data_IF_329735184266
#
_entry.id   IF_329735184266
#
_cell.length_a   1.000
_cell.length_b   1.000
_cell.length_c   1.000
_cell.angle_alpha   90.00
_cell.angle_beta   90.00
_cell.angle_gamma   90.00
#
_symmetry.space_group_name_H-M   'P 1'
#
loop_
_entity.id
_entity.type
_entity.pdbx_description
1 polymer ?
#
# COMPACT_ATOMS: atom_id res chain seq x y z
N UNK A 1 -3.88 -0.85 -18.90
CA UNK A 1 -4.39 -0.58 -17.58
C UNK A 1 -3.28 -1.16 -16.61
N UNK A 2 -3.08 -0.36 -15.85
CA UNK A 2 -2.10 -1.21 -14.10
C UNK A 2 -2.57 -1.20 -13.06
N UNK A 3 -2.98 -2.05 -12.66
CA UNK A 3 -3.34 -2.17 -11.20
C UNK A 3 -2.58 -1.45 -9.94
N UNK A 4 -3.32 -0.53 -9.02
CA UNK A 4 -2.32 -0.12 -7.65
C UNK A 4 -2.77 -0.30 -7.01
N UNK A 5 -2.14 -1.90 -5.91
CA UNK A 5 -2.88 -2.54 -5.22
C UNK A 5 -2.19 -1.88 -3.81
N UNK A 6 -3.05 -1.39 -2.95
CA UNK A 6 -2.75 -0.42 -1.54
C UNK A 6 -2.84 -1.94 -0.53
N UNK A 7 -1.83 -1.97 0.49
CA UNK A 7 -1.99 -3.04 0.93
C UNK A 7 -3.22 -2.15 2.57
N UNK A 8 -3.47 -2.95 3.71
CA UNK A 8 -3.91 -2.67 4.30
C UNK A 8 -3.41 -1.10 5.05
N UNK A 9 -2.16 -1.27 4.84
CA UNK A 9 -1.72 0.45 6.07
C UNK A 9 -1.14 1.60 5.05
N UNK A 10 -1.09 1.49 3.70
CA UNK A 10 -1.06 2.33 2.97
C UNK A 10 -2.44 2.63 2.20
N UNK A 11 -3.84 1.70 2.34
CA UNK A 11 -4.77 2.56 2.10
C UNK A 11 -5.25 3.03 3.27
N UNK A 12 -5.16 2.47 4.61
CA UNK A 12 -5.87 3.37 5.98
C UNK A 12 -5.33 4.69 5.68
N UNK A 13 -4.03 5.18 5.68
CA UNK A 13 -2.87 6.39 5.75
C UNK A 13 -3.30 7.25 4.25
N UNK A 14 -4.21 6.90 3.33
CA UNK A 14 -4.14 7.50 2.51
C UNK A 14 -5.89 8.08 2.38
N UNK A 15 -6.64 7.15 2.31
CA UNK A 15 -8.04 6.64 2.10
C UNK A 15 -8.86 8.05 2.71
N UNK A 16 -8.78 8.43 4.00
CA UNK A 16 -9.36 9.18 5.10
C UNK A 16 -9.08 10.98 4.10
N UNK A 17 -8.19 10.91 3.44
CA UNK A 17 -7.83 12.45 3.02
C UNK A 17 -7.72 12.27 1.18
N UNK A 18 -7.67 11.08 0.57
CA UNK A 18 -7.55 11.33 -0.76
C UNK A 18 -8.43 10.75 -0.78
N UNK A 19 -9.68 11.76 -1.66
CA UNK A 19 -11.14 11.11 -2.04
C UNK A 19 -11.29 11.32 -3.48
N UNK A 20 -11.85 10.13 -4.29
CA UNK A 20 -12.07 8.67 -4.32
C UNK A 20 -10.50 8.75 -3.64
N UNK A 21 -10.73 7.23 -2.71
CA UNK A 21 -9.19 6.54 -2.31
C UNK A 21 -8.72 5.63 -3.22
N UNK A 22 -10.05 4.74 -3.66
CA UNK A 22 -9.80 3.83 -4.76
C UNK A 22 -10.63 3.66 -6.13
N UNK A 23 -10.48 3.57 -7.36
CA UNK A 23 -11.02 3.57 -8.41
C UNK A 23 -10.84 4.81 -9.00
N UNK A 24 -9.43 5.48 -8.50
CA UNK A 24 -9.13 6.70 -9.19
C UNK A 24 -8.12 6.26 -10.23
N UNK A 25 -8.09 6.70 -11.60
CA UNK A 25 -7.14 6.90 -12.74
C UNK A 25 -6.32 7.57 -12.78
N UNK A 26 -5.14 7.47 -12.95
CA UNK A 26 -3.77 8.65 -12.58
C UNK A 26 -2.84 8.15 -13.39
N UNK A 27 -2.16 8.76 -14.10
CA UNK A 27 -0.69 9.21 -14.52
C UNK A 27 -1.14 8.67 -16.28
N UNK A 28 -0.04 9.11 -17.39
CA UNK A 28 0.05 8.65 -18.93
C UNK A 28 -0.15 6.94 -18.90
N UNK A 29 -0.06 5.85 -18.03
CA UNK A 29 0.43 4.87 -17.94
C UNK A 29 -1.27 4.12 -17.75
N UNK A 30 -2.42 4.94 -17.45
CA UNK A 30 -3.26 4.71 -16.93
C UNK A 30 -3.57 3.91 -15.42
N UNK A 31 -2.87 4.31 -14.57
CA UNK A 31 -2.67 3.14 -13.31
C UNK A 31 -4.24 3.57 -12.62
N UNK A 32 -4.76 2.52 -11.77
CA UNK A 32 -6.08 2.38 -11.02
C UNK A 32 -5.56 2.07 -10.24
N UNK A 33 -6.12 3.24 -8.85
CA UNK A 33 -5.78 2.55 -7.21
C UNK A 33 -7.21 1.78 -7.11
N UNK A 34 -6.43 0.27 -6.33
CA UNK A 34 -7.14 -0.58 -5.81
C UNK A 34 -7.03 -1.26 -4.66
N UNK A 35 -7.81 -2.04 -4.16
CA UNK A 35 -7.73 -2.74 -3.08
C UNK A 35 -8.05 -4.29 -2.64
N UNK A 36 -7.13 -5.63 -2.62
CA UNK A 36 -7.98 -6.54 -2.42
C UNK A 36 -8.81 -6.80 -1.20
N UNK A 37 -9.96 -7.42 -0.73
CA UNK A 37 -10.45 -7.57 0.17
C UNK A 37 -10.09 -8.45 1.14
N UNK A 38 -8.89 -8.48 1.10
CA UNK A 38 -8.20 -8.61 2.36
C UNK A 38 -7.56 -7.25 3.72
N UNK A 39 -7.57 -5.78 2.99
CA UNK A 39 -7.74 -4.98 3.85
C UNK A 39 -8.98 -5.18 4.66
N UNK A 40 -10.45 -5.21 4.47
CA UNK A 40 -11.70 -5.59 5.30
C UNK A 40 -11.08 -6.36 5.77
N UNK A 41 -10.76 -7.74 5.54
CA UNK A 41 -10.93 -8.78 6.77
C UNK A 41 -9.73 -8.80 7.98
N UNK A 42 -8.90 -7.79 7.68
CA UNK A 42 -7.84 -7.49 8.32
C UNK A 42 -8.55 -6.23 9.35
N UNK A 43 -9.12 -5.19 8.82
CA UNK A 43 -9.54 -4.25 9.62
C UNK A 43 -10.33 -4.48 10.82
N UNK A 44 -10.99 -5.56 10.20
CA UNK A 44 -12.67 -6.14 10.98
C UNK A 44 -12.12 -7.08 11.93
N UNK A 45 -11.37 -7.34 11.65
CA UNK A 45 -10.55 -8.54 12.56
C UNK A 45 -9.76 -7.94 13.74
N UNK A 46 -9.23 -6.52 13.39
CA UNK A 46 -8.03 -6.39 14.28
C UNK A 46 -9.32 -5.22 15.36
N UNK A 47 -9.08 -5.26 16.42
CA UNK A 47 -9.93 -4.08 17.53
C UNK A 47 -9.30 -3.22 17.18
N UNK A 48 -7.56 -3.21 17.41
CA UNK A 48 -6.53 -2.03 17.25
C UNK A 48 -7.22 -1.50 16.40
N UNK A 49 -7.54 -1.63 15.23
CA UNK A 49 -7.28 -1.13 13.31
C UNK A 49 -8.75 -0.33 14.03
N UNK A 50 -9.91 -0.91 13.78
CA UNK A 50 -11.18 -0.36 14.30
C UNK A 50 -11.10 0.59 14.97
N UNK A 51 -10.24 0.44 16.34
CA UNK A 51 -10.14 1.73 17.17
C UNK A 51 -9.29 3.09 16.83
N UNK A 52 -8.55 2.74 16.03
CA UNK A 52 -7.36 3.38 15.16
C UNK A 52 -8.39 4.49 14.09
N UNK A 53 -9.19 3.49 13.35
CA UNK A 53 -9.32 4.16 11.92
C UNK A 53 -11.17 3.99 12.36
N UNK A 54 -11.93 4.52 13.36
CA UNK A 54 -13.03 4.44 13.45
C UNK A 54 -14.32 5.21 11.80
N UNK A 55 -13.27 5.99 11.08
CA UNK A 55 -14.36 6.61 9.81
C UNK A 55 -14.45 5.01 8.84
N UNK A 56 -13.32 3.93 8.98
CA UNK A 56 -13.18 2.58 7.62
C UNK A 56 -14.82 2.34 7.61
N UNK A 57 -15.46 2.21 8.35
CA UNK A 57 -16.41 2.04 8.26
C UNK A 57 -17.98 2.71 8.02
N UNK A 58 -17.56 4.05 8.00
CA UNK A 58 -18.27 5.22 7.63
C UNK A 58 -19.09 5.17 5.70
N UNK A 59 -20.49 5.19 5.79
CA UNK A 59 -21.30 4.97 4.86
C UNK A 59 -20.33 5.26 3.42
N UNK A 60 -19.44 6.26 3.19
CA UNK A 60 -18.97 7.10 2.33
C UNK A 60 -17.99 6.18 1.47
N UNK A 61 -17.30 5.62 2.87
CA UNK A 61 -15.88 5.00 2.79
C UNK A 61 -16.36 3.74 1.75
N UNK A 62 -16.56 2.71 3.25
CA UNK A 62 -17.67 1.60 2.67
C UNK A 62 -18.01 1.46 1.23
N UNK A 63 -18.73 2.44 0.84
CA UNK A 63 -19.38 2.32 -0.29
C UNK A 63 -18.84 1.92 -1.31
N UNK A 64 -17.62 3.18 -0.96
CA UNK A 64 -16.63 3.18 -2.60
C UNK A 64 -15.45 2.10 -2.62
N UNK A 65 -15.33 1.59 -1.13
CA UNK A 65 -14.30 0.63 -1.06
C UNK A 65 -14.95 -0.37 -2.00
N UNK A 66 -15.71 -1.03 -1.28
CA UNK A 66 -17.09 -2.20 -1.29
C UNK A 66 -17.04 -2.70 -3.01
N UNK A 67 -17.60 -1.32 -3.72
CA UNK A 67 -17.75 -1.09 -5.39
C UNK A 67 -16.43 -1.24 -6.02
N UNK A 68 -15.35 -1.00 -5.66
CA UNK A 68 -14.18 -0.64 -6.28
C UNK A 68 -13.08 -1.76 -6.11
N UNK A 69 -13.15 -2.75 -5.08
CA UNK A 69 -12.08 -4.12 -4.86
C UNK A 69 -11.65 -4.72 -6.46
N UNK A 70 -10.73 -5.03 -6.44
CA UNK A 70 -10.40 -6.25 -6.96
C UNK A 70 -11.30 -7.44 -7.25
N UNK A 71 -12.06 -7.78 -8.15
CA UNK A 71 -12.81 -9.04 -8.40
C UNK A 71 -11.97 -9.94 -9.22
N UNK A 72 -11.40 -11.54 -8.94
CA UNK A 72 -10.81 -12.47 -9.09
C UNK A 72 -11.44 -13.66 -9.47
N UNK A 73 -11.75 -13.81 -10.79
CA UNK A 73 -11.79 -15.61 -10.97
C UNK A 73 -11.00 -16.39 -10.49
N UNK A 74 -11.93 -17.90 -10.82
CA UNK A 74 -11.52 -19.12 -9.86
C UNK A 74 -10.20 -19.41 -10.28
N UNK A 75 -9.68 -19.15 -11.54
CA UNK A 75 -8.41 -19.43 -12.27
C UNK A 75 -7.41 -18.49 -11.79
N UNK A 76 -7.55 -17.40 -11.77
CA UNK A 76 -6.73 -16.31 -11.44
C UNK A 76 -6.20 -16.56 -10.37
N UNK A 77 -7.27 -16.93 -8.95
CA UNK A 77 -7.58 -17.23 -7.39
C UNK A 77 -6.02 -18.42 -7.57
N UNK A 78 -6.54 -19.37 -8.53
CA UNK A 78 -5.62 -20.82 -8.45
C UNK A 78 -4.41 -20.20 -8.59
N UNK A 79 -4.15 -19.49 -9.36
CA UNK A 79 -2.70 -19.22 -10.32
C UNK A 79 -1.95 -18.30 -9.13
N UNK A 80 -2.27 -17.07 -8.04
CA UNK A 80 -2.00 -16.61 -7.32
C UNK A 80 -1.78 -17.70 -5.88
N UNK A 81 -2.88 -18.57 -5.39
CA UNK A 81 -2.19 -19.00 -4.45
C UNK A 81 -0.94 -20.34 -5.12
N UNK A 82 -1.18 -20.39 -5.82
CA UNK A 82 0.36 -21.61 -6.46
C UNK A 82 1.65 -20.56 -6.28
N UNK A 83 1.36 -19.09 -7.02
CA UNK A 83 2.64 -18.61 -6.49
C UNK A 83 2.91 -18.03 -4.97
N UNK A 84 1.59 -17.43 -4.08
CA UNK A 84 1.75 -16.97 -3.00
C UNK A 84 2.44 -18.75 -2.12
N UNK A 85 2.19 -19.89 -2.45
CA UNK A 85 2.91 -20.79 -1.85
C UNK A 85 4.27 -20.87 -2.11
N UNK A 86 5.00 -20.72 -3.06
CA UNK A 86 6.25 -20.69 -3.14
C UNK A 86 7.05 -19.33 -2.65
N UNK A 87 6.40 -18.19 -2.50
CA UNK A 87 6.80 -16.89 -2.07
C UNK A 87 6.58 -16.84 -0.85
N UNK A 88 5.70 -17.58 -0.10
CA UNK A 88 5.48 -17.92 1.53
C UNK A 88 6.88 -19.06 1.87
N UNK A 89 6.92 -20.01 1.02
CA UNK A 89 7.81 -21.04 1.57
C UNK A 89 9.57 -20.26 1.48
N UNK A 90 9.80 -19.46 0.42
CA UNK A 90 11.33 -18.62 0.48
C UNK A 90 11.13 -18.08 1.53
N UNK A 91 10.18 -17.13 1.82
CA UNK A 91 10.50 -16.55 3.61
C UNK A 91 10.42 -17.44 4.21
N UNK A 92 9.55 -18.42 4.65
CA UNK A 92 10.00 -19.65 5.82
C UNK A 92 11.12 -20.22 5.27
N UNK A 93 12.15 -20.40 4.64
CA UNK A 93 13.41 -20.96 4.15
C UNK A 93 14.41 -19.87 5.63
N UNK A 94 14.21 -18.84 5.23
CA UNK A 94 14.65 -17.99 5.82
C UNK A 94 14.43 -16.84 6.73
N UNK A 95 13.48 -16.67 7.47
CA UNK A 95 12.60 -16.14 8.15
C UNK A 95 13.37 -14.42 8.55
N UNK A 96 14.30 -14.79 9.32
CA UNK A 96 15.40 -13.56 9.93
C UNK A 96 15.51 -12.64 8.93
N UNK A 97 16.33 -13.09 7.52
CA UNK A 97 16.49 -12.27 6.39
C UNK A 97 15.24 -11.11 5.98
N UNK A 98 14.09 -11.31 6.52
CA UNK A 98 12.89 -10.74 6.12
C UNK A 98 12.06 -9.72 7.08
N UNK A 99 12.80 -10.39 8.48
CA UNK A 99 12.27 -9.74 9.86
C UNK A 99 12.78 -8.26 10.23
N UNK A 100 13.74 -7.45 9.08
CA UNK A 100 14.18 -6.40 9.61
C UNK A 100 13.76 -5.14 10.08
N UNK A 101 14.25 -4.42 11.05
CA UNK A 101 13.72 -3.05 11.90
C UNK A 101 12.79 -3.45 12.26
N UNK A 102 12.80 -4.50 13.20
CA UNK A 102 11.66 -5.17 14.23
C UNK A 102 10.32 -5.45 13.95
N UNK A 103 10.49 -5.93 12.51
CA UNK A 103 9.14 -6.15 12.06
C UNK A 103 8.95 -7.94 11.78
N UNK A 104 7.70 -8.34 11.55
CA UNK A 104 7.48 -9.62 11.29
C UNK A 104 8.10 -9.88 10.00
N UNK A 105 8.56 -11.01 9.37
CA UNK A 105 8.66 -11.45 8.23
C UNK A 105 7.49 -11.48 7.25
N UNK A 106 7.13 -10.93 6.02
CA UNK A 106 6.15 -11.60 5.33
C UNK A 106 5.04 -12.71 5.37
N UNK A 107 3.85 -12.45 5.69
CA UNK A 107 2.83 -13.36 6.43
C UNK A 107 2.19 -13.97 5.04
N UNK A 108 1.22 -14.45 5.26
CA UNK A 108 0.24 -15.69 3.82
C UNK A 108 -0.10 -14.76 3.33
N UNK A 109 -1.01 -13.39 4.03
CA UNK A 109 -1.78 -12.31 3.16
C UNK A 109 -0.56 -11.38 2.54
N UNK A 110 0.20 -11.13 3.13
CA UNK A 110 1.65 -10.39 2.23
C UNK A 110 2.24 -11.24 1.35
N UNK A 111 2.27 -12.04 1.18
CA UNK A 111 2.62 -13.12 0.00
C UNK A 111 1.79 -13.55 -0.98
N UNK A 112 0.56 -13.46 -0.38
CA UNK A 112 -0.71 -13.48 -1.10
C UNK A 112 -0.55 -11.95 -2.02
N UNK A 113 -0.51 -10.73 -1.44
CA UNK A 113 -0.63 -9.58 -2.76
C UNK A 113 0.77 -9.31 -3.58
N UNK A 114 1.72 -10.16 -3.22
CA UNK A 114 2.82 -9.97 -4.24
C UNK A 114 2.88 -11.40 -5.19
N UNK A 115 2.38 -12.13 -4.88
CA UNK A 115 1.74 -13.12 -5.94
C UNK A 115 0.61 -12.29 -6.79
N UNK A 116 -0.19 -12.03 -6.28
CA UNK A 116 -1.30 -11.14 -7.39
C UNK A 116 -0.28 -10.00 -8.57
N UNK A 117 0.70 -9.64 -7.80
CA UNK A 117 1.46 -8.56 -8.77
C UNK A 117 2.29 -8.89 -9.79
N UNK A 118 2.48 -10.66 -9.46
CA UNK A 118 3.03 -11.87 -10.64
C UNK A 118 2.12 -12.21 -11.69
N UNK A 119 1.02 -12.45 -11.45
CA UNK A 119 0.01 -13.18 -11.69
C UNK A 119 -1.31 -11.57 -12.81
N UNK A 120 -1.04 -10.83 -11.94
CA UNK A 120 -1.47 -9.71 -12.56
C UNK A 120 -0.78 -8.33 -13.06
N UNK A 121 -0.78 -7.88 -14.31
CA UNK A 121 -0.09 -6.10 -14.45
C UNK A 121 -0.46 -5.25 -13.04
N UNK A 122 -0.12 -5.61 -11.99
CA UNK A 122 0.08 -4.80 -10.96
C UNK A 122 1.12 -4.49 -10.18
N UNK A 123 0.96 -3.27 -9.42
CA UNK A 123 2.05 -2.54 -8.69
C UNK A 123 1.75 -2.64 -7.40
N UNK A 124 2.41 -2.99 -6.25
CA UNK A 124 1.58 -3.45 -4.83
C UNK A 124 2.18 -1.63 -4.33
N UNK A 125 1.60 -1.37 -3.20
CA UNK A 125 1.64 -0.56 -2.54
C UNK A 125 1.97 -0.72 -1.13
N UNK A 126 2.74 -0.51 -0.42
CA UNK A 126 3.22 -0.98 1.19
C UNK A 126 4.96 -0.11 1.56
N UNK A 127 4.68 0.02 2.87
CA UNK A 127 5.64 0.27 3.26
C UNK A 127 6.35 -0.61 4.35
N UNK A 128 6.11 -1.78 4.20
CA UNK A 128 6.74 -2.92 4.85
C UNK A 128 8.25 -3.08 3.95
N UNK A 129 9.32 -3.14 4.56
CA UNK A 129 10.61 -3.71 4.13
C UNK A 129 10.79 -4.92 3.90
N UNK A 130 9.83 -5.78 4.80
CA UNK A 130 10.22 -7.55 4.24
C UNK A 130 9.54 -8.01 2.74
N UNK A 131 8.34 -7.03 2.63
CA UNK A 131 7.83 -7.09 1.38
C UNK A 131 8.69 -6.76 0.82
N UNK A 132 8.67 -5.08 0.89
CA UNK A 132 9.97 -4.66 -0.41
C UNK A 132 11.36 -6.01 -0.62
N UNK A 133 11.92 -6.15 0.46
CA UNK A 133 12.76 -7.09 -0.25
C UNK A 133 12.64 -8.49 -0.33
N UNK A 134 11.58 -9.17 -0.35
CA UNK A 134 10.66 -10.08 -1.16
C UNK A 134 10.35 -9.70 -2.62
N UNK A 135 9.49 -9.05 -2.78
CA UNK A 135 10.07 -8.37 -4.17
C UNK A 135 10.57 -7.88 -5.15
N UNK A 136 11.47 -7.44 -4.33
CA UNK A 136 13.23 -7.61 -5.00
C UNK A 136 14.08 -9.02 -5.65
N UNK A 137 13.77 -9.86 -4.68
CA UNK A 137 14.59 -10.63 -5.76
C UNK A 137 13.36 -11.75 -6.26
N UNK A 138 12.08 -11.35 -6.30
CA UNK A 138 11.44 -12.20 -7.20
C UNK A 138 10.91 -11.21 -8.35
N UNK A 139 11.58 -10.03 -8.40
CA UNK A 139 11.12 -9.14 -9.94
C UNK A 139 9.67 -8.45 -9.81
N UNK A 140 9.17 -8.28 -8.69
CA UNK A 140 7.55 -8.24 -8.39
C UNK A 140 7.71 -6.75 -8.40
N UNK A 141 7.33 -5.90 -9.18
CA UNK A 141 6.48 -4.33 -9.00
C UNK A 141 5.82 -4.03 -7.56
N UNK A 142 6.82 -3.17 -6.86
CA UNK A 142 6.45 -2.41 -5.63
C UNK A 142 6.71 -1.08 -5.72
N UNK A 143 5.77 -0.38 -4.58
CA UNK A 143 6.34 1.15 -4.42
C UNK A 143 5.67 1.41 -2.48
N UNK A 144 6.57 2.46 -2.38
CA UNK A 144 6.43 2.71 -0.74
C UNK A 144 4.89 3.92 -0.81
N UNK A 145 4.27 4.06 -0.04
CA UNK A 145 3.35 5.04 0.09
C UNK A 145 4.10 5.94 -0.62
N UNK A 146 4.81 6.91 -0.13
CA UNK A 146 5.47 8.48 -0.59
C UNK A 146 5.45 8.09 -2.22
N UNK A 147 5.81 7.00 -2.78
CA UNK A 147 6.17 6.76 -4.16
C UNK A 147 4.75 7.31 -4.64
N UNK A 148 3.62 6.49 -4.49
CA UNK A 148 2.27 6.86 -5.09
C UNK A 148 2.18 8.11 -4.51
N UNK A 149 2.19 8.63 -3.77
CA UNK A 149 1.72 10.33 -3.13
C UNK A 149 2.27 11.27 -3.87
N UNK A 150 3.46 10.65 -4.47
CA UNK A 150 4.39 11.51 -5.57
C UNK A 150 3.77 11.45 -6.84
N UNK A 151 3.55 10.31 -7.28
CA UNK A 151 2.75 9.79 -8.76
C UNK A 151 1.28 10.53 -8.70
N UNK A 152 0.37 10.47 -7.46
CA UNK A 152 -0.79 11.19 -7.57
C UNK A 152 -0.46 12.83 -7.50
N UNK A 153 0.35 13.39 -7.09
CA UNK A 153 0.66 14.87 -6.75
C UNK A 153 1.04 15.05 -8.11
N UNK A 154 2.02 14.29 -9.03
CA UNK A 154 2.47 14.63 -10.01
C UNK A 154 1.18 14.51 -11.32
N UNK A 155 -0.07 13.62 -11.35
CA UNK A 155 -1.53 13.50 -11.84
C UNK A 155 -1.56 14.64 -11.18
N UNK A 156 -1.68 15.48 -10.45
CA UNK A 156 -2.30 16.71 -10.43
C UNK A 156 -3.98 16.41 -9.57
N UNK A 157 -3.62 14.80 -9.06
CA UNK A 157 -4.74 14.33 -8.13
C UNK A 157 -4.46 14.39 -6.50
N UNK A 158 -3.38 15.13 -6.28
CA UNK A 158 -3.16 15.40 -5.30
C UNK A 158 -2.48 17.25 -5.32
N UNK A 159 -2.87 17.70 -4.10
CA UNK A 159 -2.03 18.98 -4.47
C UNK A 159 -0.87 19.28 -3.46
N UNK A 160 -0.33 19.86 -3.30
CA UNK A 160 0.76 20.62 -2.45
C UNK A 160 0.77 20.42 -0.51
N UNK A 161 -0.58 21.29 -0.64
CA UNK A 161 -1.52 21.60 0.48
C UNK A 161 -1.64 20.28 1.09
N UNK A 162 -2.40 19.05 0.14
CA UNK A 162 -3.00 17.74 1.08
C UNK A 162 -1.48 17.18 1.02
N UNK A 163 -0.80 16.70 0.00
CA UNK A 163 0.54 16.33 0.79
C UNK A 163 1.26 17.18 2.16
N UNK A 164 1.04 18.10 2.70
CA UNK A 164 1.59 18.44 3.85
C UNK A 164 0.85 17.87 5.17
N UNK A 165 -1.00 17.48 4.79
CA UNK A 165 -1.85 17.42 5.33
C UNK A 165 -1.89 16.05 5.76
N UNK A 166 -1.37 15.20 4.79
CA UNK A 166 -0.92 14.05 4.75
C UNK A 166 -0.06 13.36 5.84
N UNK A 167 1.29 14.29 5.67
CA UNK A 167 2.61 13.98 6.49
C UNK A 167 2.42 14.60 7.67
N UNK A 168 1.50 16.03 7.95
CA UNK A 168 1.49 16.17 9.62
C UNK A 168 0.63 15.22 10.13
N UNK A 169 -0.64 14.67 9.44
CA UNK A 169 -1.13 13.81 10.05
C UNK A 169 -0.42 12.42 10.55
N UNK A 170 0.22 11.96 9.56
CA UNK A 170 0.93 10.70 10.18
C UNK A 170 2.02 11.17 11.20
N UNK A 171 2.62 11.95 11.34
CA UNK A 171 3.71 12.42 12.48
C UNK A 171 2.80 12.29 13.64
N UNK A 172 1.41 13.33 13.95
CA UNK A 172 0.51 13.78 14.56
C UNK A 172 0.17 12.23 15.53
N UNK A 173 -0.62 11.12 14.52
CA UNK A 173 -0.51 9.56 14.48
C UNK A 173 0.73 8.80 15.26
N UNK A 174 1.88 8.97 15.13
CA UNK A 174 3.24 8.69 15.14
C UNK A 174 2.94 7.59 14.08
N UNK A 175 2.48 7.72 13.06
CA UNK A 175 2.18 6.36 11.93
C UNK A 175 3.49 6.64 10.95
N UNK A 176 4.10 8.01 10.75
CA UNK A 176 4.83 8.18 10.04
C UNK A 176 5.94 6.99 9.58
N UNK A 177 6.21 6.31 8.33
CA UNK A 177 7.41 5.65 8.25
C UNK A 177 8.36 6.29 8.42
N UNK A 178 9.61 5.57 8.22
CA UNK A 178 10.82 6.24 8.30
C UNK A 178 11.54 6.34 7.02
N UNK A 179 11.00 5.54 5.93
CA UNK A 179 10.82 5.51 4.62
C UNK A 179 10.66 6.87 3.92
N UNK A 180 9.61 7.65 4.47
CA UNK A 180 8.44 9.06 4.33
C UNK A 180 9.02 9.78 5.12
N UNK A 181 9.86 9.99 6.25
CA UNK A 181 10.64 10.65 6.80
C UNK A 181 11.93 11.53 5.34
N UNK A 182 12.55 10.65 5.18
CA UNK A 182 13.75 10.57 4.38
C UNK A 182 12.95 10.97 2.84
N UNK A 183 11.96 10.47 2.40
CA UNK A 183 11.28 10.99 1.13
C UNK A 183 10.68 12.55 1.53
N UNK A 184 10.37 13.22 2.49
CA UNK A 184 10.18 14.80 2.71
C UNK A 184 11.15 15.18 2.52
N UNK A 185 12.50 15.19 2.39
CA UNK A 185 13.32 15.90 1.98
C UNK A 185 13.84 16.18 1.16
N UNK A 186 13.54 14.61 0.14
CA UNK A 186 14.28 14.37 -0.81
C UNK A 186 13.15 14.50 -1.96
N UNK A 187 12.64 13.27 -2.15
CA UNK A 187 11.53 13.43 -3.19
C UNK A 187 10.25 14.63 -3.14
N UNK A 188 10.41 15.29 -1.64
CA UNK A 188 8.96 16.25 -1.81
C UNK A 188 9.67 17.59 -1.25
N UNK A 189 11.06 17.74 -1.83
CA UNK A 189 11.83 18.41 -1.25
C UNK A 189 11.75 20.28 -2.15
N UNK A 190 10.59 20.32 -2.62
CA UNK A 190 9.72 21.44 -3.10
C UNK A 190 8.67 21.97 -2.22
N UNK A 191 7.81 20.78 -1.46
CA UNK A 191 7.22 21.15 -0.75
C UNK A 191 7.63 21.33 0.67
N UNK A 192 8.37 20.77 0.80
CA UNK A 192 9.07 20.57 2.43
C UNK A 192 10.20 21.60 2.94
N UNK A 193 10.86 21.90 1.55
CA UNK A 193 12.22 22.36 1.36
C UNK A 193 13.18 21.27 1.79
N UNK A 194 14.56 21.79 1.61
CA UNK A 194 15.83 20.78 1.79
C UNK A 194 15.73 20.17 3.50
N UNK A 195 16.59 18.97 3.45
CA UNK A 195 16.63 18.19 5.40
C UNK A 195 17.12 19.52 5.59
N UNK A 196 17.40 20.07 7.08
CA UNK A 196 17.88 21.15 8.14
C UNK A 196 19.21 20.00 7.89
N UNK A 197 20.05 21.50 7.91
CA UNK A 197 21.64 20.79 8.45
C UNK A 197 21.76 20.71 10.17
#
# INVERSE_FOLDING_TARGET
MTLVLLDTNAYLRLAKRVRPAVGIEFGQKGYVLTIHKSVEDEVHRSPRLRATYPWFDGQEFASERLAKQIRLSAEEKASIQAAQSVLHGWVLADPEAYASGGRSPPGPTDCWLLALGQVKPAIIVTDDLGMHALAAEFGIAIWHGFELLDKLRSAKVVSPDLVRDIYGALEINGDLPRTWRDAKHTVFSKIFGPKPK
#
